data_IF_690196668139
#
_entry.id   IF_690196668139
#
_cell.length_a   1.000
_cell.length_b   1.000
_cell.length_c   1.000
_cell.angle_alpha   90.00
_cell.angle_beta   90.00
_cell.angle_gamma   90.00
#
_symmetry.space_group_name_H-M   'P 1'
#
loop_
_entity.id
_entity.type
_entity.pdbx_description
1 polymer ?
#
# COMPACT_ATOMS: atom_id res chain seq x y z
N UNK A 1 7.48 -7.13 0.84
CA UNK A 1 6.92 -6.40 1.61
C UNK A 1 6.13 -7.07 2.92
N UNK A 2 6.22 -6.35 4.07
CA UNK A 2 5.92 -6.34 5.40
C UNK A 2 5.18 -5.40 6.08
N UNK A 3 4.00 -6.14 6.54
CA UNK A 3 3.60 -5.44 7.44
C UNK A 3 2.81 -5.75 8.90
N UNK A 4 2.43 -4.90 10.10
CA UNK A 4 2.82 -5.37 11.33
C UNK A 4 1.40 -5.21 11.43
N UNK A 5 0.55 -5.71 12.07
CA UNK A 5 -0.62 -5.49 12.72
C UNK A 5 -0.69 -5.52 13.87
N UNK A 6 -1.10 -4.29 14.59
CA UNK A 6 -0.94 -4.41 16.27
C UNK A 6 -2.04 -4.87 16.93
N UNK A 7 -1.83 -5.17 18.03
CA UNK A 7 -2.96 -5.40 19.23
C UNK A 7 -3.64 -4.20 19.55
N UNK A 8 -2.12 -2.91 20.12
CA UNK A 8 -2.11 -1.72 21.17
C UNK A 8 -1.12 -0.95 20.10
N UNK A 9 -1.17 0.02 20.96
CA UNK A 9 -0.19 1.05 20.43
C UNK A 9 1.42 0.91 20.99
N UNK A 10 1.34 -0.60 21.30
CA UNK A 10 2.73 -0.91 21.48
C UNK A 10 3.43 -2.23 21.31
N UNK A 11 2.45 -2.85 21.06
CA UNK A 11 2.52 -4.31 20.74
C UNK A 11 2.13 -4.80 19.18
N UNK A 12 2.73 -5.57 18.74
CA UNK A 12 2.84 -6.45 17.32
C UNK A 12 1.67 -7.74 17.77
N UNK A 13 0.74 -7.92 17.05
CA UNK A 13 -0.18 -9.18 17.48
C UNK A 13 0.64 -9.88 16.08
N UNK A 14 0.30 -9.57 15.22
CA UNK A 14 0.90 -10.36 13.75
C UNK A 14 1.89 -9.49 12.75
N UNK A 15 2.60 -10.29 11.74
CA UNK A 15 2.83 -9.52 10.66
C UNK A 15 2.99 -11.07 9.61
N UNK A 16 2.87 -9.93 8.53
CA UNK A 16 1.79 -10.46 7.16
C UNK A 16 3.46 -9.98 6.43
N UNK A 17 3.88 -10.86 5.45
CA UNK A 17 5.04 -10.77 4.59
C UNK A 17 4.73 -11.39 3.34
N UNK A 18 5.20 -10.96 2.48
CA UNK A 18 5.33 -11.07 0.50
C UNK A 18 6.32 -10.92 -0.22
N UNK A 19 7.52 -12.04 -0.27
CA UNK A 19 8.76 -11.62 -1.12
C UNK A 19 7.84 -11.23 -1.95
N UNK A 20 7.34 -12.07 -3.22
CA UNK A 20 6.64 -11.73 -4.72
C UNK A 20 5.17 -11.57 -4.21
N UNK A 21 4.48 -10.37 -5.04
CA UNK A 21 3.38 -10.34 -5.48
C UNK A 21 2.98 -10.36 -6.53
N UNK A 22 1.68 -10.58 -7.49
CA UNK A 22 1.26 -10.56 -8.58
C UNK A 22 0.35 -9.76 -8.68
N UNK A 23 0.50 -8.60 -9.39
CA UNK A 23 -0.70 -7.81 -9.49
C UNK A 23 -1.48 -8.17 -10.24
N UNK A 24 -3.03 -7.61 -10.44
CA UNK A 24 -3.59 -7.19 -11.83
C UNK A 24 -3.38 -6.60 -12.20
N UNK A 25 -3.68 -6.38 -13.59
CA UNK A 25 -3.81 -5.06 -14.34
C UNK A 25 -4.34 -4.35 -13.48
N UNK A 26 -5.72 -4.36 -13.43
CA UNK A 26 -6.76 -3.11 -13.05
C UNK A 26 -6.13 -2.65 -11.18
N UNK A 27 -5.56 -3.61 -10.60
CA UNK A 27 -5.05 -3.05 -9.19
C UNK A 27 -3.79 -2.57 -9.59
N UNK A 28 -3.19 -2.36 -10.46
CA UNK A 28 -2.31 -1.27 -11.27
C UNK A 28 -2.44 -0.22 -11.89
N UNK A 29 -3.65 -0.43 -12.28
CA UNK A 29 -3.91 0.97 -12.43
C UNK A 29 -4.85 2.01 -11.60
N UNK A 30 -5.18 1.07 -10.92
CA UNK A 30 -5.76 1.79 -9.54
C UNK A 30 -4.99 2.62 -8.58
N UNK A 31 -3.45 1.72 -8.18
CA UNK A 31 -2.61 2.49 -7.77
C UNK A 31 -2.03 2.99 -8.33
N UNK A 32 -1.58 3.58 -9.87
CA UNK A 32 -1.28 4.85 -10.45
C UNK A 32 -2.15 5.81 -10.26
N UNK A 33 -3.76 5.50 -10.53
CA UNK A 33 -4.05 6.45 -10.20
C UNK A 33 -4.48 7.34 -8.91
N UNK A 34 -3.81 6.84 -8.15
CA UNK A 34 -3.98 7.30 -6.88
C UNK A 34 -2.51 7.98 -6.73
N UNK A 35 -1.61 8.15 -7.20
CA UNK A 35 -0.54 8.29 -7.38
C UNK A 35 -0.74 10.08 -8.45
N UNK A 36 -1.40 9.39 -9.28
CA UNK A 36 -1.91 10.94 -10.30
C UNK A 36 -2.19 11.96 -8.61
N UNK A 37 -2.43 12.23 -7.90
CA UNK A 37 -3.14 13.03 -6.87
C UNK A 37 -1.98 13.85 -6.02
N UNK A 38 -0.52 12.92 -6.35
CA UNK A 38 0.25 13.57 -5.41
C UNK A 38 1.25 13.92 -6.24
N UNK A 39 1.60 15.27 -5.77
CA UNK A 39 2.87 16.40 -6.82
C UNK A 39 4.10 16.07 -5.85
N UNK A 40 3.78 15.57 -4.77
CA UNK A 40 5.36 15.71 -4.13
C UNK A 40 5.55 14.32 -2.86
N UNK A 41 6.10 13.05 -3.71
CA UNK A 41 6.31 12.22 -2.83
C UNK A 41 6.56 12.28 -1.25
N UNK A 42 7.26 13.70 -1.22
CA UNK A 42 7.86 13.95 0.52
C UNK A 42 6.60 14.44 1.27
N UNK A 43 5.67 14.45 0.78
CA UNK A 43 4.74 15.13 1.58
C UNK A 43 3.90 14.52 2.28
N UNK A 44 3.92 13.96 3.16
CA UNK A 44 2.89 12.49 4.01
C UNK A 44 1.75 13.34 4.04
N UNK A 45 1.49 14.44 4.05
CA UNK A 45 0.34 15.47 3.89
C UNK A 45 -0.21 14.87 2.67
N UNK A 46 -0.08 14.77 1.33
CA UNK A 46 -0.42 14.86 0.32
C UNK A 46 -0.88 12.83 0.27
N UNK A 47 0.47 12.43 0.94
CA UNK A 47 -0.18 10.72 1.10
C UNK A 47 -0.93 10.53 1.36
N UNK A 48 -1.49 11.46 2.59
CA UNK A 48 -2.14 10.70 3.75
C UNK A 48 -3.50 10.99 3.17
N UNK A 49 -3.76 12.40 2.61
CA UNK A 49 -5.24 12.85 1.95
C UNK A 49 -5.38 11.50 0.90
N UNK A 50 -4.52 11.16 0.15
CA UNK A 50 -4.92 10.27 -0.58
C UNK A 50 -5.13 8.65 -0.62
N UNK A 51 -4.79 8.38 0.86
CA UNK A 51 -4.92 7.17 1.24
C UNK A 51 -6.78 7.31 2.05
N UNK A 52 -6.45 8.49 2.41
CA UNK A 52 -8.25 9.00 2.94
C UNK A 52 -9.21 8.88 2.35
N UNK A 53 -8.95 9.64 0.97
CA UNK A 53 -10.30 9.58 0.10
C UNK A 53 -10.29 7.92 -0.59
N UNK A 54 -9.60 7.46 -0.94
CA UNK A 54 -9.25 6.10 -1.74
C UNK A 54 -9.74 5.09 -0.62
N UNK A 55 -10.07 5.10 -0.17
CA UNK A 55 -10.14 3.88 1.16
C UNK A 55 -10.24 2.50 0.81
N UNK A 56 -11.74 2.53 0.04
CA UNK A 56 -12.18 1.02 -0.61
C UNK A 56 -10.92 0.82 -1.43
N UNK A 57 -10.46 1.60 -2.29
CA UNK A 57 -9.07 1.43 -3.06
C UNK A 57 -8.33 0.17 -2.30
N UNK A 58 -7.74 1.48 -1.25
CA UNK A 58 -6.56 0.77 -0.95
C UNK A 58 -6.90 -0.43 -0.09
N UNK A 59 -8.12 -0.42 0.61
CA UNK A 59 -8.28 -1.89 0.92
C UNK A 59 -8.50 -3.14 0.01
N UNK A 60 -8.94 -2.72 -1.53
CA UNK A 60 -8.85 -3.90 -2.28
C UNK A 60 -7.21 -3.94 -2.47
N UNK A 61 -6.66 -3.33 -2.94
CA UNK A 61 -5.37 -3.85 -3.64
C UNK A 61 -4.64 -4.13 -2.23
N UNK A 62 -4.64 -3.90 -1.18
CA UNK A 62 -3.87 -4.46 -0.04
C UNK A 62 -4.64 -5.79 0.49
N UNK A 63 -5.61 -6.21 0.03
CA UNK A 63 -6.38 -7.56 0.39
C UNK A 63 -5.76 -8.67 -1.11
N UNK A 64 -5.40 -7.57 -1.91
CA UNK A 64 -4.82 -8.65 -3.42
C UNK A 64 -3.74 -9.01 -2.92
N UNK A 65 -2.91 -8.22 -2.01
CA UNK A 65 -1.63 -8.56 -1.80
C UNK A 65 -1.05 -9.33 -0.52
N UNK A 66 -2.18 -9.19 0.24
CA UNK A 66 -2.06 -10.19 1.65
C UNK A 66 -3.98 -10.76 1.33
N UNK A 67 -3.83 -11.81 1.25
CA UNK A 67 -5.51 -11.99 0.77
C UNK A 67 -6.25 -12.17 2.15
N UNK A 68 -4.89 -12.58 2.94
CA UNK A 68 -5.63 -13.08 4.41
C UNK A 68 -6.33 -11.71 5.82
N UNK A 69 -5.88 -10.58 4.93
CA UNK A 69 -5.72 -9.49 5.48
C UNK A 69 -6.88 -8.83 5.56
N UNK A 70 -7.54 -8.79 6.87
CA UNK A 70 -9.01 -8.41 7.19
C UNK A 70 -9.08 -6.76 6.98
N UNK A 71 -10.67 -6.15 7.13
CA UNK A 71 -11.02 -4.90 7.58
C UNK A 71 -10.40 -4.31 8.66
N UNK A 72 -10.53 -5.28 9.64
CA UNK A 72 -10.08 -4.93 10.92
C UNK A 72 -8.43 -4.43 11.21
N UNK A 73 -7.77 -5.65 10.19
CA UNK A 73 -5.74 -5.22 10.56
C UNK A 73 -5.70 -4.45 9.57
N UNK A 74 -6.71 -4.33 8.82
CA UNK A 74 -6.32 -3.23 7.84
C UNK A 74 -6.15 -1.67 8.68
N UNK A 75 -7.17 -1.41 9.33
CA UNK A 75 -6.85 -0.23 10.74
C UNK A 75 -6.19 -0.24 11.71
N UNK A 76 -5.58 -1.69 12.12
CA UNK A 76 -4.36 -2.31 13.14
C UNK A 76 -2.84 -1.52 12.37
N UNK A 77 -2.65 -1.38 11.08
CA UNK A 77 -1.62 -0.84 10.88
C UNK A 77 -1.46 0.84 11.15
N UNK A 78 -0.35 1.07 11.47
CA UNK A 78 0.07 2.04 11.97
C UNK A 78 0.70 2.78 10.65
N UNK A 79 -0.31 4.16 10.41
CA UNK A 79 0.36 5.12 9.90
C UNK A 79 1.92 5.71 9.31
N UNK A 80 2.40 5.56 9.82
CA UNK A 80 3.96 5.87 9.66
C UNK A 80 4.21 4.51 9.14
N UNK A 81 3.88 3.48 9.31
CA UNK A 81 4.22 2.41 8.58
C UNK A 81 3.28 1.86 7.29
N UNK A 82 2.66 2.53 7.03
CA UNK A 82 1.23 2.09 5.84
C UNK A 82 1.74 3.17 4.49
N UNK A 83 2.83 4.15 5.08
CA UNK A 83 3.19 5.29 4.04
C UNK A 83 4.35 4.55 3.19
N UNK A 84 5.46 4.18 3.88
CA UNK A 84 6.20 3.17 3.16
C UNK A 84 6.08 2.03 2.54
N UNK A 85 5.01 1.30 2.63
CA UNK A 85 4.35 0.31 1.94
C UNK A 85 3.68 0.84 0.88
N UNK A 86 3.22 1.93 0.50
CA UNK A 86 3.00 2.73 -0.54
C UNK A 86 3.96 2.63 -1.42
N UNK A 87 4.62 3.82 -0.83
CA UNK A 87 6.45 3.92 -1.66
C UNK A 87 6.60 2.56 -2.47
N UNK A 88 6.58 1.67 -1.78
CA UNK A 88 7.40 0.45 -1.81
C UNK A 88 6.63 -0.07 -3.22
N UNK A 89 4.92 0.10 -3.07
CA UNK A 89 4.14 -0.22 -4.37
C UNK A 89 4.10 0.52 -5.00
N UNK A 90 4.25 1.94 -5.42
CA UNK A 90 4.79 2.89 -6.63
C UNK A 90 6.27 2.06 -7.17
N UNK A 91 7.15 2.21 -6.12
CA UNK A 91 8.11 1.90 -6.96
C UNK A 91 8.51 0.59 -7.90
N UNK A 92 7.58 -0.35 -7.16
CA UNK A 92 7.23 -1.55 -7.86
C UNK A 92 6.44 -1.16 -9.35
N UNK A 93 5.49 -1.01 -9.29
CA UNK A 93 4.61 -1.04 -10.42
C UNK A 93 5.51 0.21 -11.03
N UNK A 94 5.91 1.23 -11.22
CA UNK A 94 6.95 2.13 -11.76
C UNK A 94 8.33 1.33 -12.28
N UNK A 95 8.82 0.72 -11.21
CA UNK A 95 9.81 -0.02 -12.23
C UNK A 95 9.52 -1.52 -12.85
N UNK A 96 8.32 -1.73 -13.12
CA UNK A 96 7.79 -3.30 -13.91
C UNK A 96 7.45 -2.42 -15.02
N UNK A 97 6.87 -1.22 -15.14
CA UNK A 97 6.46 -0.20 -16.54
C UNK A 97 8.42 -0.06 -16.73
N UNK A 98 9.45 0.72 -16.03
CA UNK A 98 10.09 0.59 -16.48
C UNK A 98 11.62 0.10 -17.38
N UNK A 99 11.05 -1.15 -16.50
CA UNK A 99 12.27 -2.49 -17.08
C UNK A 99 12.10 -2.83 -18.27
N UNK A 100 10.37 -2.52 -18.77
CA UNK A 100 9.67 -3.20 -20.07
C UNK A 100 10.49 -1.52 -21.46
N UNK A 101 10.50 -0.75 -20.99
CA UNK A 101 12.02 0.39 -21.57
C UNK A 101 12.66 -0.22 -22.37
N UNK A 102 13.40 -1.08 -21.60
CA UNK A 102 14.84 -1.42 -22.05
C UNK A 102 14.86 -2.91 -22.68
#
# INVERSE_FOLDING_TARGET
MKINIYKNQREVEKTYEVDNYDLMYGTVEDILALFDDIDDLKDNMQIFNVIKKNRSKLNDFMQDIFPELSDDELRRIKLKELIPVFMELFAYVTNSFGASKN
#
